data_IF_124735213725
#
_entry.id   IF_124735213725
#
_cell.length_a   1.000
_cell.length_b   1.000
_cell.length_c   1.000
_cell.angle_alpha   90.00
_cell.angle_beta   90.00
_cell.angle_gamma   90.00
#
_symmetry.space_group_name_H-M   'P 1'
#
loop_
_entity.id
_entity.type
_entity.pdbx_description
1 polymer ?
#
# COMPACT_ATOMS: atom_id res chain seq x y z
N UNK A 1 1.05 -36.02 47.20
CA UNK A 1 1.67 -35.80 46.47
C UNK A 1 1.07 -34.76 45.33
N UNK A 2 0.47 -33.55 45.24
CA UNK A 2 -0.11 -33.45 43.93
C UNK A 2 0.98 -32.30 42.97
N UNK A 3 1.26 -32.27 42.53
CA UNK A 3 1.82 -31.47 41.31
C UNK A 3 0.96 -30.68 40.41
N UNK A 4 1.23 -29.18 40.93
CA UNK A 4 0.52 -28.27 40.20
C UNK A 4 1.62 -28.11 38.98
N UNK A 5 0.57 -28.62 37.65
CA UNK A 5 1.11 -28.46 36.69
C UNK A 5 0.72 -26.55 36.01
N UNK A 6 1.85 -25.86 36.06
CA UNK A 6 1.67 -24.64 35.53
C UNK A 6 1.57 -23.48 34.26
N UNK A 7 0.19 -23.69 33.48
CA UNK A 7 0.33 -23.39 31.76
C UNK A 7 1.15 -21.93 31.98
N UNK A 8 1.98 -21.81 31.32
CA UNK A 8 3.01 -20.71 30.66
C UNK A 8 1.64 -20.15 29.54
N UNK A 9 1.09 -18.91 30.34
CA UNK A 9 0.40 -18.13 29.39
C UNK A 9 1.72 -17.16 28.56
N UNK A 10 1.48 -17.67 27.45
CA UNK A 10 2.18 -16.95 25.91
C UNK A 10 1.66 -15.16 26.29
N UNK A 11 2.64 -14.31 26.90
CA UNK A 11 1.77 -12.50 25.93
C UNK A 11 2.21 -12.76 24.73
N UNK A 12 0.77 -12.45 23.72
CA UNK A 12 1.51 -12.20 22.43
C UNK A 12 1.56 -10.49 22.83
N UNK A 13 2.93 -10.38 22.27
CA UNK A 13 3.03 -8.62 22.20
C UNK A 13 2.59 -8.24 21.41
N UNK A 14 1.31 -7.34 21.79
CA UNK A 14 0.96 -6.20 21.10
C UNK A 14 1.81 -5.28 20.62
N UNK A 15 2.55 -5.73 19.39
CA UNK A 15 3.27 -4.23 19.21
C UNK A 15 2.07 -2.92 18.68
N UNK A 16 2.32 -2.27 19.63
CA UNK A 16 1.62 -0.82 19.63
C UNK A 16 2.72 0.16 18.61
N UNK A 17 1.87 0.34 17.47
CA UNK A 17 1.94 1.00 16.41
C UNK A 17 2.42 2.20 16.37
N UNK A 18 3.53 2.52 16.07
CA UNK A 18 4.39 3.70 17.05
C UNK A 18 4.18 4.88 15.67
N UNK A 19 3.69 5.34 16.32
CA UNK A 19 2.57 6.90 15.88
C UNK A 19 3.88 7.52 15.59
N UNK A 20 4.52 7.44 14.08
CA UNK A 20 5.53 8.33 13.60
C UNK A 20 4.95 9.79 14.31
N UNK A 21 5.93 10.52 14.04
CA UNK A 21 5.69 11.82 14.13
C UNK A 21 4.80 12.65 13.65
N UNK A 22 4.03 13.11 13.58
CA UNK A 22 3.31 14.16 12.92
C UNK A 22 3.77 15.30 12.18
N UNK A 23 4.00 15.11 10.83
CA UNK A 23 5.08 16.19 10.50
C UNK A 23 4.69 16.40 9.03
N UNK A 24 6.09 16.42 8.02
CA UNK A 24 5.93 16.26 6.42
C UNK A 24 6.50 14.91 6.17
N UNK A 25 6.86 15.10 4.91
CA UNK A 25 6.89 13.87 4.35
C UNK A 25 7.95 13.10 4.43
N UNK A 26 7.98 11.52 4.73
CA UNK A 26 9.57 10.70 5.20
C UNK A 26 9.74 10.02 3.94
N UNK A 27 10.71 10.02 3.66
CA UNK A 27 10.85 8.73 2.66
C UNK A 27 11.60 7.33 3.61
N UNK A 28 10.44 6.24 2.96
CA UNK A 28 10.42 4.91 3.37
C UNK A 28 12.05 4.39 3.04
N UNK A 29 12.59 3.67 4.00
CA UNK A 29 13.57 2.44 3.61
C UNK A 29 13.71 1.49 2.88
N UNK A 30 14.65 0.79 2.53
CA UNK A 30 14.69 -0.61 1.80
C UNK A 30 13.69 -1.52 2.16
N UNK A 31 13.65 -1.37 3.41
CA UNK A 31 12.99 -2.46 3.85
C UNK A 31 11.92 -2.81 3.88
N UNK A 32 11.26 -1.29 3.76
CA UNK A 32 9.71 -1.07 4.39
C UNK A 32 9.17 -0.98 2.75
N UNK A 33 9.83 -1.29 1.60
CA UNK A 33 9.26 -1.27 0.33
C UNK A 33 9.75 -2.60 -0.14
N UNK A 34 10.35 -3.74 0.07
CA UNK A 34 10.76 -4.85 -0.07
C UNK A 34 9.40 -5.76 -0.23
N UNK A 35 9.53 -6.72 -1.20
CA UNK A 35 8.18 -7.62 -1.15
C UNK A 35 7.97 -8.34 0.47
N UNK A 36 6.70 -8.49 0.37
CA UNK A 36 6.05 -8.64 1.92
C UNK A 36 5.81 -7.40 2.69
N UNK A 37 6.24 -6.69 2.37
CA UNK A 37 6.32 -5.32 3.33
C UNK A 37 4.92 -4.40 2.79
N UNK A 38 4.56 -3.76 4.35
CA UNK A 38 3.53 -2.78 4.17
C UNK A 38 3.05 -2.14 2.87
N UNK A 39 4.45 -1.31 2.44
CA UNK A 39 4.07 -0.37 1.11
C UNK A 39 4.06 -1.73 0.06
N UNK A 40 4.58 -2.87 -0.10
CA UNK A 40 4.61 -3.47 -1.28
C UNK A 40 3.07 -3.91 -1.62
N UNK A 41 2.91 -4.75 -0.15
CA UNK A 41 1.16 -5.27 -0.49
C UNK A 41 0.54 -4.27 -0.80
N UNK A 42 0.09 -2.85 -0.44
CA UNK A 42 -0.54 -1.87 -0.29
C UNK A 42 -0.12 -1.52 -2.17
N UNK A 43 0.67 -1.39 -2.16
CA UNK A 43 0.82 -0.95 -3.94
C UNK A 43 0.15 -1.90 -4.44
N UNK A 44 0.49 -3.42 -4.52
CA UNK A 44 -0.09 -4.19 -5.25
C UNK A 44 -1.59 -4.31 -5.54
N UNK A 45 -2.61 -4.50 -4.21
CA UNK A 45 -3.49 -3.97 -3.76
C UNK A 45 -4.33 -3.42 -4.27
N UNK A 46 -3.49 -2.22 -4.69
CA UNK A 46 -4.20 -0.60 -5.09
C UNK A 46 -4.23 -0.79 -6.43
N UNK A 47 -3.26 -0.95 -7.46
CA UNK A 47 -2.57 -1.02 -8.11
C UNK A 47 -3.75 -2.15 -9.18
N UNK A 48 -4.06 -3.15 -8.65
CA UNK A 48 -5.26 -4.45 -8.96
C UNK A 48 -6.65 -3.48 -8.48
N UNK A 49 -6.71 -3.17 -7.73
CA UNK A 49 -7.98 -2.76 -7.71
C UNK A 49 -8.58 -1.75 -8.67
N UNK A 50 -7.61 -0.62 -8.75
CA UNK A 50 -7.16 0.58 -10.21
C UNK A 50 -7.85 -0.04 -11.27
N UNK A 51 -7.10 -1.33 -11.57
CA UNK A 51 -7.34 -2.33 -12.72
C UNK A 51 -8.54 -3.19 -12.70
N UNK A 52 -8.95 -3.62 -11.98
CA UNK A 52 -10.43 -3.70 -11.99
C UNK A 52 -11.25 -2.74 -12.26
N UNK A 53 -10.99 -1.15 -11.69
CA UNK A 53 -11.94 -0.36 -12.36
C UNK A 53 -11.70 0.63 -13.55
N UNK A 54 -11.09 0.30 -14.18
CA UNK A 54 -10.05 0.99 -15.14
C UNK A 54 -10.50 0.34 -16.06
N UNK A 55 -11.12 1.27 -17.53
CA UNK A 55 -10.97 0.71 -19.18
C UNK A 55 -10.01 1.11 -19.39
N UNK A 56 -8.25 1.57 -19.10
CA UNK A 56 -7.26 1.82 -20.06
C UNK A 56 -6.79 0.40 -20.58
N UNK A 57 -6.86 0.59 -21.28
CA UNK A 57 -5.78 -1.28 -22.43
C UNK A 57 -4.37 -0.73 -21.81
N UNK A 58 -3.98 0.20 -21.87
CA UNK A 58 -2.26 0.70 -21.79
C UNK A 58 -2.08 -0.21 -20.02
N UNK A 59 -3.31 0.40 -18.71
CA UNK A 59 -2.88 -0.59 -18.25
C UNK A 59 -2.91 -2.25 -17.79
N UNK A 60 -4.16 -2.51 -18.78
CA UNK A 60 -4.79 -3.69 -18.36
C UNK A 60 -3.67 -4.71 -19.21
N UNK A 61 -2.58 -4.42 -20.27
CA UNK A 61 -1.29 -4.80 -20.41
C UNK A 61 0.05 -4.96 -20.00
N UNK A 62 0.00 -4.36 -18.22
CA UNK A 62 1.00 -4.38 -17.88
C UNK A 62 0.70 -5.30 -16.34
N UNK A 63 1.60 -5.45 -15.64
CA UNK A 63 1.50 -6.07 -14.31
C UNK A 63 2.48 -5.25 -13.36
N UNK A 64 2.17 -5.29 -12.19
CA UNK A 64 3.24 -4.66 -11.24
C UNK A 64 4.04 -5.67 -10.72
N UNK A 65 5.25 -5.08 -10.64
CA UNK A 65 6.68 -5.48 -10.70
C UNK A 65 7.46 -5.22 -8.92
N UNK A 66 7.10 -4.44 -8.84
CA UNK A 66 8.02 -3.63 -7.71
C UNK A 66 7.58 -1.98 -6.80
N UNK A 67 8.00 -1.91 -6.00
CA UNK A 67 8.26 -0.23 -5.77
C UNK A 67 9.51 -0.45 -5.76
N UNK A 68 9.48 1.53 -6.22
CA UNK A 68 11.05 1.94 -6.32
C UNK A 68 10.89 2.77 -4.78
N UNK A 69 10.13 3.66 -4.59
CA UNK A 69 10.13 4.65 -3.60
C UNK A 69 8.88 4.91 -3.14
N UNK A 70 8.55 5.09 -2.03
CA UNK A 70 8.10 5.39 -0.99
C UNK A 70 7.70 6.35 0.20
N UNK A 71 6.85 7.33 0.23
CA UNK A 71 7.43 8.37 1.28
C UNK A 71 5.85 8.27 2.01
N UNK A 72 5.57 8.38 3.22
CA UNK A 72 4.73 8.54 4.11
C UNK A 72 4.73 9.98 5.15
N UNK A 73 3.33 10.58 5.37
CA UNK A 73 2.97 11.33 6.40
C UNK A 73 1.60 10.82 7.06
N UNK A 74 2.47 11.14 8.53
CA UNK A 74 1.37 11.15 9.42
C UNK A 74 0.48 12.28 9.45
N UNK A 75 -0.92 12.31 9.55
CA UNK A 75 -1.55 12.96 9.89
C UNK A 75 -2.69 12.71 10.66
N UNK A 76 -4.68 13.09 10.79
CA UNK A 76 -5.32 12.09 10.83
C UNK A 76 -5.19 10.82 10.57
N UNK A 77 -4.41 9.95 10.39
CA UNK A 77 -4.57 8.68 9.56
C UNK A 77 -2.76 8.96 9.20
N UNK A 78 -2.63 8.43 7.94
CA UNK A 78 -1.49 7.93 6.84
C UNK A 78 -1.45 8.00 5.57
N UNK A 79 -1.14 9.03 5.10
CA UNK A 79 -0.64 9.52 3.32
C UNK A 79 0.47 8.80 3.58
N UNK A 80 0.50 7.68 1.42
CA UNK A 80 1.72 7.54 0.93
C UNK A 80 1.82 7.94 -0.36
N UNK A 81 2.91 8.63 -0.32
CA UNK A 81 2.99 8.48 -1.94
C UNK A 81 4.07 7.44 -2.51
N UNK A 82 3.50 6.55 -2.82
CA UNK A 82 4.65 5.40 -3.48
C UNK A 82 4.50 5.63 -5.11
N UNK A 83 5.82 5.45 -5.39
CA UNK A 83 6.05 5.09 -7.20
C UNK A 83 6.26 3.87 -6.97
N UNK A 84 5.74 3.24 -8.26
CA UNK A 84 6.32 1.73 -8.47
C UNK A 84 6.09 1.25 -10.08
N UNK A 85 7.03 0.32 -10.52
CA UNK A 85 7.37 -0.28 -11.25
C UNK A 85 6.26 -1.03 -11.77
N UNK A 86 5.78 -0.67 -13.07
CA UNK A 86 5.09 -2.03 -13.97
C UNK A 86 5.86 -2.97 -15.53
N UNK A 87 5.65 -3.94 -15.46
CA UNK A 87 6.07 -4.72 -16.32
C UNK A 87 5.18 -4.48 -17.92
N UNK A 88 5.52 -4.79 -18.66
CA UNK A 88 6.72 -4.41 -19.59
C UNK A 88 7.47 -3.43 -19.65
N UNK A 89 6.74 -2.39 -19.33
CA UNK A 89 7.65 -1.03 -19.01
C UNK A 89 6.14 0.25 -18.17
N UNK A 90 6.45 0.65 -17.25
CA UNK A 90 5.33 2.09 -16.90
C UNK A 90 6.29 2.14 -15.41
N UNK A 91 5.47 3.22 -15.18
CA UNK A 91 5.85 3.82 -13.80
C UNK A 91 4.50 4.00 -13.16
N UNK A 92 4.02 3.97 -12.16
CA UNK A 92 2.83 4.33 -11.56
C UNK A 92 3.12 5.19 -10.41
N UNK A 93 2.14 6.27 -10.10
CA UNK A 93 2.29 7.05 -8.90
C UNK A 93 1.12 6.85 -8.18
N UNK A 94 0.65 6.85 -7.16
CA UNK A 94 -0.18 6.45 -6.42
C UNK A 94 -0.04 7.21 -5.11
N UNK A 95 -1.18 7.77 -4.58
CA UNK A 95 -1.45 8.45 -3.22
C UNK A 95 -2.33 7.93 -2.92
N UNK A 96 -2.24 7.18 -1.53
CA UNK A 96 -3.06 6.50 -0.77
C UNK A 96 -3.30 6.55 1.07
N UNK A 97 -4.15 7.09 1.45
CA UNK A 97 -4.77 7.76 2.57
C UNK A 97 -5.30 6.20 3.56
N UNK A 98 -4.55 6.04 4.68
CA UNK A 98 -4.73 4.92 5.31
C UNK A 98 -5.17 5.70 6.91
N UNK A 99 -6.72 4.95 7.26
CA UNK A 99 -6.86 5.39 8.38
C UNK A 99 -7.24 3.92 9.77
N UNK A 100 -6.60 3.22 10.26
CA UNK A 100 -7.14 2.27 10.59
C UNK A 100 -8.13 1.86 11.40
N UNK A 101 -8.03 2.79 12.03
CA UNK A 101 -9.15 2.92 13.34
C UNK A 101 -10.40 3.29 12.62
N UNK A 102 -10.90 3.74 11.59
CA UNK A 102 -12.01 4.08 10.94
C UNK A 102 -11.92 2.77 9.88
N UNK A 103 -11.31 2.03 9.16
CA UNK A 103 -10.54 1.37 8.83
C UNK A 103 -11.19 1.65 7.08
N UNK A 104 -10.88 2.63 7.05
CA UNK A 104 -10.59 4.08 5.84
C UNK A 104 -9.23 3.44 5.18
N UNK A 105 -9.28 3.36 3.97
CA UNK A 105 -8.51 2.88 3.01
C UNK A 105 -8.56 3.46 1.80
N UNK A 106 -8.30 4.52 1.11
CA UNK A 106 -8.78 4.95 0.10
C UNK A 106 -7.24 5.62 -1.23
N UNK A 107 -7.30 5.34 -2.51
CA UNK A 107 -6.57 5.55 -3.70
C UNK A 107 -6.96 7.23 -3.74
N UNK A 108 -6.20 8.15 -3.32
CA UNK A 108 -6.39 9.50 -3.67
C UNK A 108 -6.35 9.78 -4.98
N UNK A 109 -5.11 9.78 -5.37
CA UNK A 109 -4.67 10.16 -6.64
C UNK A 109 -4.02 8.62 -7.38
N UNK A 110 -4.07 8.66 -8.77
CA UNK A 110 -2.95 7.30 -9.51
C UNK A 110 -2.97 7.88 -10.73
N UNK A 111 -1.77 7.81 -10.95
CA UNK A 111 -1.04 8.18 -12.82
C UNK A 111 -0.25 7.21 -13.15
N UNK A 112 -0.23 6.88 -14.32
CA UNK A 112 0.28 6.08 -15.02
C UNK A 112 1.18 6.69 -16.33
N UNK A 113 2.47 6.47 -15.76
CA UNK A 113 3.34 6.77 -17.18
C UNK A 113 3.51 6.10 -17.95
N UNK A 114 3.51 5.36 -19.07
CA UNK A 114 4.64 4.37 -19.74
C UNK A 114 5.26 5.00 -20.09
N UNK A 115 6.30 4.10 -20.26
CA UNK A 115 7.63 4.14 -20.38
C UNK A 115 8.38 3.82 -21.95
N UNK A 116 7.11 3.56 -22.96
CA UNK A 116 6.88 3.36 -23.93
C UNK A 116 7.38 4.60 -24.72
N UNK A 117 7.47 4.58 -26.59
CA UNK A 117 7.84 5.89 -26.91
C UNK A 117 6.56 7.29 -26.91
N UNK A 118 5.73 7.05 -26.00
CA UNK A 118 4.31 7.47 -25.68
C UNK A 118 4.53 8.12 -24.18
N UNK A 119 5.12 8.84 -23.38
CA UNK A 119 5.48 9.40 -22.28
C UNK A 119 4.18 10.33 -21.57
N UNK A 120 3.20 10.41 -22.22
CA UNK A 120 1.24 10.60 -21.95
C UNK A 120 1.29 10.26 -20.45
N UNK A 121 0.63 11.32 -19.60
CA UNK A 121 0.97 10.97 -18.42
C UNK A 121 -1.14 10.54 -18.21
N UNK A 122 -1.47 9.10 -18.13
CA UNK A 122 -2.44 8.89 -17.62
C UNK A 122 -3.06 9.31 -16.71
N UNK A 123 -4.21 10.12 -16.19
CA UNK A 123 -4.63 10.21 -14.84
C UNK A 123 -5.75 8.80 -14.89
N UNK A 124 -5.71 7.83 -13.69
CA UNK A 124 -6.39 6.86 -13.55
C UNK A 124 -7.54 6.85 -12.27
N UNK A 125 -7.01 7.72 -11.41
CA UNK A 125 -7.99 8.39 -10.02
C UNK A 125 -7.51 9.60 -9.92
N UNK A 126 -8.58 10.67 -10.51
CA UNK A 126 -8.03 12.17 -9.94
C UNK A 126 -8.53 12.58 -8.39
N UNK A 127 -8.09 13.84 -7.94
CA UNK A 127 -7.97 14.58 -6.57
C UNK A 127 -9.75 14.72 -6.43
N UNK A 128 -10.58 14.62 -7.44
CA UNK A 128 -11.92 15.05 -7.05
C UNK A 128 -12.88 13.29 -7.20
N UNK A 129 -11.94 12.14 -7.35
CA UNK A 129 -12.55 10.76 -7.33
C UNK A 129 -11.89 9.53 -6.79
N UNK A 130 -11.69 9.98 -4.91
CA UNK A 130 -10.89 8.55 -4.28
C UNK A 130 -11.48 7.84 -4.91
N UNK A 131 -10.54 6.23 -4.96
CA UNK A 131 -11.05 4.88 -4.81
C UNK A 131 -10.97 4.12 -3.55
N UNK A 132 -12.24 4.32 -2.88
CA UNK A 132 -12.03 3.19 -1.53
C UNK A 132 -11.62 1.96 -1.64
N UNK A 133 -10.74 1.10 -0.78
CA UNK A 133 -10.52 -0.29 -0.87
C UNK A 133 -11.16 -1.04 0.20
N UNK A 134 -11.10 -1.92 0.16
CA UNK A 134 -11.74 -3.02 1.12
C UNK A 134 -10.15 -2.83 2.30
N UNK A 135 -10.23 -2.28 3.33
CA UNK A 135 -9.69 -2.31 4.18
C UNK A 135 -9.28 -3.38 5.14
N UNK A 136 -10.31 -4.49 5.09
CA UNK A 136 -10.13 -6.15 5.85
C UNK A 136 -9.62 -6.66 4.80
N UNK A 137 -9.83 -6.58 3.38
CA UNK A 137 -8.95 -7.61 2.61
C UNK A 137 -7.78 -7.06 2.19
N UNK A 138 -7.52 -6.11 2.68
CA UNK A 138 -5.61 -5.60 2.26
C UNK A 138 -5.53 -5.96 3.96
N UNK A 139 -6.02 -6.06 5.37
CA UNK A 139 -5.09 -6.52 6.13
C UNK A 139 -5.37 -8.17 6.16
N UNK A 140 -6.18 -9.08 5.96
CA UNK A 140 -5.70 -10.21 5.59
C UNK A 140 -4.31 -10.69 4.27
N UNK A 141 -4.60 -9.79 3.36
CA UNK A 141 -3.03 -9.99 2.46
C UNK A 141 -1.84 -9.63 3.04
N UNK A 142 -1.94 -8.53 4.14
CA UNK A 142 -1.16 -8.39 5.03
C UNK A 142 -0.19 -9.54 5.96
N UNK A 143 -1.37 -9.94 6.12
CA UNK A 143 -1.12 -11.20 7.49
C UNK A 143 -0.23 -12.19 6.39
N UNK A 144 -1.12 -12.66 5.37
CA UNK A 144 -0.58 -13.75 4.34
C UNK A 144 0.51 -13.35 3.85
N UNK A 145 1.20 -12.40 3.57
CA UNK A 145 2.49 -11.57 3.44
C UNK A 145 3.74 -11.53 4.12
N UNK A 146 3.46 -11.94 5.60
CA UNK A 146 4.79 -11.79 6.73
C UNK A 146 4.50 -13.37 6.80
N UNK A 147 6.29 -13.58 7.01
CA UNK A 147 6.55 -15.27 7.07
C UNK A 147 6.30 -15.90 8.43
#
# INVERSE_FOLDING_TARGET
MLAKLAIAFVIMASDFAQAGQAGGYEAATAEEIAPGSHCFVLASYAIEQIKAQSNSLTLMQKSFDKVLSMEHQVVAGTNYRIRAHLQPSGLMSLSVFEQPWTQTLEVTEATLTPTDDSSAITTLVGASSHLRLDAAEFAKRLEMAQP
#
